data_IF_872565994391
#
_entry.id   IF_872565994391
#
_cell.length_a   1.000
_cell.length_b   1.000
_cell.length_c   1.000
_cell.angle_alpha   90.00
_cell.angle_beta   90.00
_cell.angle_gamma   90.00
#
_symmetry.space_group_name_H-M   'P 1'
#
loop_
_entity.id
_entity.type
_entity.pdbx_description
1 polymer ?
#
# COMPACT_ATOMS: atom_id res chain seq x y z
N UNK A 1 -19.62 5.52 8.91
CA UNK A 1 -18.23 6.11 8.41
C UNK A 1 -17.27 5.18 8.86
N UNK A 2 -16.22 4.83 8.40
CA UNK A 2 -14.89 3.90 8.61
C UNK A 2 -13.84 4.57 8.50
N UNK A 3 -13.22 4.56 9.48
CA UNK A 3 -11.96 5.82 9.98
C UNK A 3 -10.85 4.94 9.72
N UNK A 4 -9.63 5.32 8.79
CA UNK A 4 -8.25 4.56 9.13
C UNK A 4 -7.50 5.76 9.69
N UNK A 5 -5.92 5.13 9.70
CA UNK A 5 -4.74 5.99 9.35
C UNK A 5 -3.96 5.58 9.04
N UNK A 6 -2.55 6.29 8.95
CA UNK A 6 -1.60 5.48 8.18
C UNK A 6 -0.69 5.19 8.85
N UNK A 7 0.02 4.02 8.49
CA UNK A 7 1.45 4.07 9.18
C UNK A 7 2.88 5.27 9.65
N UNK A 8 2.42 5.78 8.30
CA UNK A 8 3.33 7.19 8.17
C UNK A 8 3.31 8.03 9.69
N UNK A 9 2.18 7.72 10.03
CA UNK A 9 2.19 8.73 11.56
C UNK A 9 2.68 7.84 12.84
N UNK A 10 3.14 6.74 12.12
CA UNK A 10 4.06 5.87 13.39
C UNK A 10 5.08 5.05 12.88
N UNK A 11 6.41 5.57 12.42
CA UNK A 11 6.97 4.91 11.66
C UNK A 11 8.27 3.89 12.77
N UNK A 12 8.32 4.51 13.98
CA UNK A 12 8.91 3.50 14.45
C UNK A 12 8.11 2.80 15.44
N UNK A 13 6.94 2.16 15.11
CA UNK A 13 6.03 1.36 16.02
C UNK A 13 6.16 -0.02 15.36
N UNK A 14 5.64 -0.94 16.17
CA UNK A 14 5.74 -2.25 15.92
C UNK A 14 4.36 -2.33 15.60
N UNK A 15 4.43 -3.62 14.16
CA UNK A 15 3.24 -3.86 13.83
C UNK A 15 2.20 -4.16 14.97
N UNK A 16 2.15 -4.94 16.39
CA UNK A 16 1.72 -5.09 17.03
C UNK A 16 1.25 -3.60 17.84
N UNK A 17 1.95 -2.67 18.02
CA UNK A 17 1.85 -1.46 18.62
C UNK A 17 0.87 -0.87 18.19
N UNK A 18 1.06 -0.67 16.48
CA UNK A 18 0.38 -0.56 15.45
C UNK A 18 -1.51 -0.86 15.21
N UNK A 19 -2.00 -2.21 15.40
CA UNK A 19 -3.12 -2.30 16.06
C UNK A 19 -3.70 -2.68 16.87
N UNK A 20 -2.89 -2.57 18.01
CA UNK A 20 -3.26 -2.00 19.33
C UNK A 20 -3.71 -0.99 19.14
N UNK A 21 -3.06 0.25 18.83
CA UNK A 21 -3.33 1.48 19.07
C UNK A 21 -4.24 1.74 17.98
N UNK A 22 -4.60 1.08 17.03
CA UNK A 22 -6.06 1.31 15.95
C UNK A 22 -7.18 0.55 16.54
N UNK A 23 -6.81 -0.37 17.82
CA UNK A 23 -8.42 -0.59 18.04
C UNK A 23 -8.20 -0.46 19.16
N UNK A 24 -7.63 -0.05 20.17
CA UNK A 24 -7.68 0.66 20.98
C UNK A 24 -8.48 2.75 20.71
N UNK A 25 -7.85 3.37 20.08
CA UNK A 25 -8.40 4.68 19.65
C UNK A 25 -9.78 4.55 18.86
N UNK A 26 -10.19 3.21 18.33
CA UNK A 26 -11.49 3.03 17.85
C UNK A 26 -11.74 2.89 15.92
N UNK A 27 -10.34 2.82 15.80
CA UNK A 27 -9.69 2.89 14.21
C UNK A 27 -10.53 1.96 13.63
N UNK A 28 -11.37 1.58 12.45
CA UNK A 28 -11.72 1.10 11.46
C UNK A 28 -10.51 0.08 11.11
N UNK A 29 -9.58 0.39 10.40
CA UNK A 29 -8.34 0.17 9.18
C UNK A 29 -7.18 0.65 9.24
N UNK A 30 -6.33 0.53 8.90
CA UNK A 30 -5.06 0.60 9.07
C UNK A 30 -4.30 1.04 7.33
N UNK A 31 -3.87 1.73 6.57
CA UNK A 31 -3.27 2.28 5.48
C UNK A 31 -1.81 1.81 6.00
N UNK A 32 -1.39 0.60 5.41
CA UNK A 32 -0.09 0.53 4.92
C UNK A 32 0.97 1.01 4.28
N UNK A 33 1.63 1.99 4.15
CA UNK A 33 2.86 2.41 3.86
C UNK A 33 4.42 1.68 3.81
N UNK A 34 4.57 1.39 4.80
CA UNK A 34 5.46 1.00 5.17
C UNK A 34 6.06 0.12 6.98
N UNK A 35 6.63 -0.65 7.47
CA UNK A 35 6.37 -1.09 8.73
C UNK A 35 8.34 -0.73 9.16
N UNK A 36 8.11 0.05 10.24
CA UNK A 36 9.86 0.45 11.16
C UNK A 36 10.89 0.70 9.44
N UNK A 37 12.10 -0.26 9.53
CA UNK A 37 12.85 -0.08 8.38
C UNK A 37 12.12 -0.42 6.91
N UNK A 38 11.05 -1.59 6.93
CA UNK A 38 10.45 -1.95 5.79
C UNK A 38 9.67 -0.90 4.91
N UNK A 39 10.27 -0.37 4.42
CA UNK A 39 9.31 0.92 3.57
C UNK A 39 8.52 -0.12 2.22
N UNK A 40 9.36 -0.91 2.11
CA UNK A 40 8.33 -2.02 0.45
C UNK A 40 7.57 -2.75 2.04
N UNK A 41 6.04 -2.66 2.00
CA UNK A 41 5.72 -3.38 2.78
C UNK A 41 5.24 -4.82 2.54
N UNK A 42 5.63 -5.13 0.80
CA UNK A 42 5.42 -6.34 0.65
C UNK A 42 6.88 -7.76 1.19
N UNK A 43 7.74 -6.92 1.57
CA UNK A 43 8.91 -7.16 2.56
C UNK A 43 8.89 -7.38 4.47
N UNK A 44 8.32 -6.34 4.33
CA UNK A 44 7.24 -6.19 6.00
C UNK A 44 7.33 -7.52 6.96
N UNK A 45 7.66 -8.06 7.68
CA UNK A 45 7.35 -9.53 8.38
C UNK A 45 6.24 -9.81 8.75
N UNK A 46 5.42 -8.78 8.87
CA UNK A 46 3.81 -9.83 8.78
C UNK A 46 3.67 -10.17 8.19
N UNK A 47 3.67 -9.35 6.66
CA UNK A 47 3.30 -9.49 5.27
C UNK A 47 3.75 -10.54 4.43
N UNK A 48 5.54 -11.18 4.94
CA UNK A 48 5.60 -12.28 4.64
C UNK A 48 4.47 -13.81 4.35
N UNK A 49 4.95 -15.07 3.13
CA UNK A 49 3.96 -15.67 3.05
C UNK A 49 3.59 -16.63 4.16
N UNK A 50 5.12 -16.61 5.23
CA UNK A 50 4.64 -17.43 6.79
C UNK A 50 3.90 -17.13 7.67
N UNK A 51 3.88 -15.59 7.62
CA UNK A 51 3.45 -14.71 8.88
C UNK A 51 2.01 -14.55 8.21
N UNK A 52 2.03 -14.27 7.04
CA UNK A 52 0.82 -13.67 6.51
C UNK A 52 -0.64 -13.99 6.92
N UNK A 53 -1.25 -15.80 7.51
CA UNK A 53 -2.23 -16.07 8.03
C UNK A 53 -2.47 -15.50 9.32
N UNK A 54 -1.30 -15.48 10.00
CA UNK A 54 -1.82 -15.14 11.58
C UNK A 54 -1.80 -13.34 11.41
N UNK A 55 -1.24 -12.48 10.74
CA UNK A 55 -1.38 -11.32 10.23
C UNK A 55 -3.09 -10.99 10.21
N UNK A 56 -3.33 -11.76 9.35
CA UNK A 56 -5.05 -11.77 8.95
C UNK A 56 -5.90 -12.33 9.82
N UNK A 57 -5.87 -13.17 10.32
CA UNK A 57 -6.54 -13.47 11.63
C UNK A 57 -6.57 -13.02 12.78
N UNK A 58 -5.44 -12.37 13.28
CA UNK A 58 -5.21 -11.03 14.23
C UNK A 58 -6.31 -9.95 13.85
N UNK A 59 -6.34 -9.82 12.37
CA UNK A 59 -6.98 -8.16 11.54
C UNK A 59 -8.24 -8.48 12.46
N UNK A 60 -8.75 -9.42 11.81
CA UNK A 60 -9.97 -10.17 11.75
C UNK A 60 -11.09 -10.18 13.23
N UNK A 61 -10.04 -10.59 13.94
CA UNK A 61 -9.88 -10.82 15.29
C UNK A 61 -10.98 -9.61 16.19
N UNK A 62 -10.08 -8.79 15.77
CA UNK A 62 -9.25 -7.00 16.21
C UNK A 62 -10.83 -6.20 15.18
N UNK A 63 -11.43 -6.74 14.10
CA UNK A 63 -12.37 -6.16 13.31
C UNK A 63 -11.67 -4.80 12.77
N UNK A 64 -10.63 -5.31 12.56
CA UNK A 64 -10.01 -4.21 11.66
C UNK A 64 -9.54 -4.53 9.98
N UNK A 65 -9.71 -3.81 9.46
CA UNK A 65 -9.08 -3.88 7.33
C UNK A 65 -7.91 -2.98 7.34
N UNK A 66 -7.62 -3.93 6.12
CA UNK A 66 -6.39 -2.87 5.39
C UNK A 66 -7.09 -2.11 4.41
N UNK A 67 -7.53 -1.39 4.20
CA UNK A 67 -8.08 -0.38 3.20
C UNK A 67 -7.06 -0.59 2.16
N UNK A 68 -6.19 -0.10 2.22
CA UNK A 68 -5.12 0.23 1.41
C UNK A 68 -3.61 0.15 1.66
N UNK A 69 -3.24 -0.19 0.53
CA UNK A 69 -1.68 -0.24 0.37
C UNK A 69 -1.19 0.44 -0.23
N UNK A 70 -0.19 1.76 0.49
CA UNK A 70 0.40 2.47 0.05
C UNK A 70 1.83 2.37 -0.42
N UNK A 71 2.09 2.21 -1.93
CA UNK A 71 3.27 1.75 -2.60
C UNK A 71 4.22 3.23 -2.66
N UNK A 72 5.30 2.54 -2.96
CA UNK A 72 6.37 3.68 -3.15
C UNK A 72 6.54 4.06 -4.74
N UNK A 73 5.71 3.72 -5.64
CA UNK A 73 5.57 3.40 -6.98
C UNK A 73 4.84 4.74 -7.46
N UNK A 74 5.80 6.02 -8.49
CA UNK A 74 6.32 7.03 -8.80
C UNK A 74 6.48 7.46 -10.34
N UNK A 75 5.06 7.34 -10.93
CA UNK A 75 4.80 7.56 -12.38
C UNK A 75 5.50 8.65 -13.05
N UNK A 76 6.22 9.74 -12.19
CA UNK A 76 6.75 10.55 -12.93
C UNK A 76 7.70 10.62 -13.77
N UNK A 77 8.85 9.29 -13.30
CA UNK A 77 9.98 9.21 -14.23
C UNK A 77 9.58 7.58 -15.18
N UNK A 78 10.08 8.35 -16.41
CA UNK A 78 10.31 7.09 -17.43
C UNK A 78 10.94 5.74 -17.01
N UNK A 79 12.70 6.30 -16.41
CA UNK A 79 13.07 5.58 -15.94
C UNK A 79 12.96 4.23 -15.21
N UNK A 80 12.25 4.73 -14.19
CA UNK A 80 11.37 4.44 -13.35
C UNK A 80 10.29 2.83 -13.73
N UNK A 81 9.98 3.06 -15.15
CA UNK A 81 8.65 2.28 -15.56
C UNK A 81 8.37 0.43 -15.00
N UNK A 82 9.94 0.03 -15.42
CA UNK A 82 9.97 -1.52 -14.92
C UNK A 82 10.13 -1.70 -13.83
N UNK A 83 10.51 -0.69 -12.68
CA UNK A 83 10.40 -1.09 -11.51
C UNK A 83 9.25 -1.01 -10.73
N UNK A 84 8.86 -0.02 -11.43
CA UNK A 84 6.96 0.96 -10.65
C UNK A 84 6.32 -0.94 -10.89
N UNK A 85 6.12 -1.19 -12.46
CA UNK A 85 5.38 -2.32 -12.94
C UNK A 85 5.72 -3.62 -11.83
N UNK A 86 6.89 -3.90 -11.86
CA UNK A 86 7.49 -5.10 -10.96
C UNK A 86 6.82 -4.99 -9.09
N UNK A 87 7.22 -3.64 -8.80
CA UNK A 87 6.75 -3.26 -7.08
C UNK A 87 5.31 -3.39 -7.25
N UNK A 88 4.25 -2.64 -8.25
CA UNK A 88 2.71 -2.79 -8.20
C UNK A 88 2.20 -4.24 -8.69
N UNK A 89 3.25 -5.21 -9.08
CA UNK A 89 2.33 -6.46 -9.29
C UNK A 89 2.63 -7.15 -7.94
N UNK A 90 3.95 -6.88 -7.36
CA UNK A 90 3.98 -7.57 -5.82
C UNK A 90 2.94 -7.11 -4.90
N UNK A 91 2.68 -5.56 -4.70
CA UNK A 91 1.56 -5.27 -4.13
C UNK A 91 0.49 -6.25 -4.47
N UNK A 92 0.15 -5.81 -5.82
CA UNK A 92 -1.31 -6.50 -6.42
C UNK A 92 -1.39 -7.90 -5.92
N UNK A 93 -0.48 -8.98 -5.69
CA UNK A 93 -0.27 -10.45 -5.01
C UNK A 93 -0.49 -9.83 -3.47
N UNK A 94 -0.08 -8.93 -3.01
CA UNK A 94 -0.55 -9.05 -1.13
C UNK A 94 -1.73 -8.41 -0.95
N UNK A 95 -2.06 -7.44 -1.98
CA UNK A 95 -3.42 -7.00 -1.45
C UNK A 95 -4.74 -8.19 -1.79
N UNK A 96 -4.30 -8.80 -3.00
CA UNK A 96 -5.75 -10.06 -2.86
C UNK A 96 -5.55 -11.04 -1.90
N UNK A 97 -4.20 -11.06 -1.19
CA UNK A 97 -4.13 -11.86 -0.02
C UNK A 97 -4.91 -11.22 1.23
N UNK A 98 -4.76 -10.28 1.78
CA UNK A 98 -5.43 -9.51 2.24
C UNK A 98 -6.75 -9.04 2.30
N UNK A 99 -7.31 -9.28 1.17
CA UNK A 99 -8.47 -8.30 1.49
C UNK A 99 -8.94 -7.01 0.74
N UNK A 100 -7.72 -6.70 0.13
CA UNK A 100 -7.39 -5.08 0.16
C UNK A 100 -7.96 -4.28 -1.23
N UNK A 101 -8.71 -3.49 -0.56
CA UNK A 101 -9.08 -3.16 -2.25
C UNK A 101 -8.63 -1.99 -3.00
N UNK A 102 -7.85 -1.10 -2.10
CA UNK A 102 -7.01 -0.45 -3.13
C UNK A 102 -5.36 -0.42 -2.73
N UNK A 103 -4.81 0.52 -3.80
CA UNK A 103 -3.11 0.27 -3.74
C UNK A 103 -2.88 2.08 -4.18
N UNK A 104 -2.27 2.57 -3.82
CA UNK A 104 -1.97 4.10 -3.66
C UNK A 104 -0.97 3.99 -4.64
N UNK A 105 -0.77 4.87 -5.59
CA UNK A 105 0.36 5.26 -6.20
C UNK A 105 0.69 6.59 -6.34
N UNK A 106 1.41 7.36 -7.07
CA UNK A 106 2.00 8.59 -7.14
C UNK A 106 2.39 8.71 -8.31
N UNK A 107 1.47 10.34 -8.66
CA UNK A 107 1.62 10.88 -9.93
C UNK A 107 2.77 11.46 -10.44
N UNK A 108 3.18 12.07 -8.80
CA UNK A 108 4.66 12.95 -8.69
C UNK A 108 5.18 12.62 -7.37
N UNK A 109 5.83 13.13 -6.60
CA UNK A 109 6.62 12.66 -5.23
C UNK A 109 6.64 14.18 -4.86
N UNK A 110 7.00 15.61 -5.41
CA UNK A 110 6.46 16.57 -5.00
C UNK A 110 5.25 17.51 -6.20
N UNK A 111 4.93 18.93 -5.53
CA UNK A 111 4.15 19.71 -6.55
C UNK A 111 5.43 20.19 -7.64
N UNK A 112 5.57 19.60 -8.50
CA UNK A 112 6.63 19.64 -9.84
C UNK A 112 5.73 21.53 -10.25
N UNK A 113 6.68 21.52 -11.05
CA UNK A 113 6.53 22.87 -11.62
C UNK A 113 5.48 22.89 -13.28
N UNK A 114 4.64 23.39 -14.00
CA UNK A 114 4.06 22.66 -14.83
C UNK A 114 4.81 22.68 -15.82
N UNK A 115 4.42 21.37 -16.29
CA UNK A 115 5.88 21.33 -17.97
C UNK A 115 6.53 19.86 -17.04
N UNK A 116 6.78 19.71 -16.00
CA UNK A 116 7.64 18.83 -15.64
C UNK A 116 7.02 17.57 -15.48
N UNK A 117 6.09 17.42 -15.56
CA UNK A 117 5.22 15.99 -15.83
C UNK A 117 4.64 15.59 -17.16
N UNK A 118 5.38 14.42 -17.48
CA UNK A 118 4.18 14.05 -18.96
C UNK A 118 3.00 13.47 -18.24
N UNK A 119 2.22 13.94 -18.07
CA UNK A 119 0.80 13.94 -17.75
C UNK A 119 0.29 12.20 -19.24
N UNK A 120 0.43 12.21 -20.37
CA UNK A 120 0.18 11.69 -21.16
C UNK A 120 0.51 10.24 -20.38
N UNK A 121 1.44 9.75 -20.18
CA UNK A 121 2.86 9.30 -19.79
C UNK A 121 2.22 8.43 -18.67
N UNK A 122 1.98 9.08 -17.55
CA UNK A 122 0.85 8.71 -16.15
C UNK A 122 -0.04 8.29 -16.61
N UNK A 123 -0.90 8.96 -17.56
CA UNK A 123 -1.92 8.33 -17.55
C UNK A 123 -2.51 6.95 -18.07
N UNK A 124 -1.07 6.35 -19.01
CA UNK A 124 -0.89 5.23 -19.69
C UNK A 124 -0.20 4.30 -18.88
N UNK A 125 0.13 4.77 -17.56
CA UNK A 125 1.07 4.03 -16.73
C UNK A 125 -0.47 3.60 -16.22
N UNK A 126 -1.08 4.78 -15.59
CA UNK A 126 -2.72 4.33 -14.54
C UNK A 126 -3.37 3.39 -15.35
N UNK A 127 -3.65 3.77 -16.26
CA UNK A 127 -4.15 2.54 -17.51
C UNK A 127 -3.52 0.85 -17.46
N UNK A 128 -2.38 0.64 -17.26
CA UNK A 128 -1.78 -0.56 -17.61
C UNK A 128 -1.99 -1.12 -16.19
N UNK A 129 -1.87 -0.57 -15.18
CA UNK A 129 -1.82 -0.77 -13.52
C UNK A 129 -3.10 -1.15 -12.94
N UNK A 130 -4.11 -0.69 -13.56
CA UNK A 130 -5.10 -0.64 -13.41
C UNK A 130 -5.84 -2.03 -14.13
N UNK A 131 -5.08 -2.17 -15.02
CA UNK A 131 -5.37 -3.23 -15.94
C UNK A 131 -4.67 -4.32 -15.12
N UNK A 132 -3.67 -4.43 -14.52
CA UNK A 132 -3.37 -5.05 -13.91
C UNK A 132 -3.78 -5.72 -12.35
N UNK A 133 -3.95 -4.88 -11.88
CA UNK A 133 -4.99 -4.83 -10.64
C UNK A 133 -6.14 -5.41 -10.58
N UNK A 134 -7.07 -4.91 -11.43
CA UNK A 134 -8.16 -5.43 -12.15
C UNK A 134 -7.86 -7.33 -12.27
N UNK A 135 -6.64 -7.58 -13.38
CA UNK A 135 -6.65 -9.09 -13.43
C UNK A 135 -6.67 -10.11 -12.03
N UNK A 136 -6.72 -9.10 -10.66
CA UNK A 136 -6.53 -9.87 -9.61
C UNK A 136 -7.56 -9.60 -8.80
N UNK A 137 -8.76 -8.81 -9.20
CA UNK A 137 -9.61 -8.07 -8.28
C UNK A 137 -9.17 -7.15 -7.38
N UNK A 138 -8.37 -6.17 -7.37
CA UNK A 138 -7.91 -5.17 -6.90
C UNK A 138 -8.30 -3.82 -7.45
#
# INVERSE_FOLDING_TARGET
MKISFSTLACPDYSWTEIYTMAKDLGFDGIEVRGLGEDIFAVNARPFTDARLPQTVEKLRSLNLEIPCLASGCSLKSKKDFDKNISEITQYVVLAKKLGTPYIRVLGDLHPAPEGEVDDEFVCSCLKLLGTIAQGFGV
#
